data_IF_260535550633
#
_entry.id   IF_260535550633
#
_cell.length_a   1.000
_cell.length_b   1.000
_cell.length_c   1.000
_cell.angle_alpha   90.00
_cell.angle_beta   90.00
_cell.angle_gamma   90.00
#
_symmetry.space_group_name_H-M   'P 1'
#
loop_
_entity.id
_entity.type
_entity.pdbx_description
1 polymer ?
#
# COMPACT_ATOMS: atom_id res chain seq x y z
N UNK A 1 -1.37 15.81 5.07
CA UNK A 1 -1.55 14.96 4.67
C UNK A 1 -2.54 14.32 5.42
N UNK A 2 -2.99 13.42 4.20
CA UNK A 2 -4.50 12.69 4.44
C UNK A 2 -3.99 10.96 3.92
N UNK A 3 -4.95 10.33 4.55
CA UNK A 3 -5.28 8.36 4.12
C UNK A 3 -4.00 7.97 4.88
N UNK A 4 -3.71 6.56 4.17
CA UNK A 4 -3.49 5.70 5.02
C UNK A 4 -1.78 5.50 5.23
N UNK A 5 -0.99 5.22 4.28
CA UNK A 5 0.05 5.03 3.88
C UNK A 5 1.28 6.13 4.16
N UNK A 6 0.60 7.63 3.25
CA UNK A 6 1.50 8.85 3.92
C UNK A 6 2.06 9.66 5.01
N UNK A 7 0.53 9.65 5.82
CA UNK A 7 1.53 10.03 7.35
C UNK A 7 2.63 8.68 7.77
N UNK A 8 2.29 7.85 7.73
CA UNK A 8 3.62 6.38 8.32
C UNK A 8 4.15 6.43 7.77
N UNK A 9 4.39 6.58 5.88
CA UNK A 9 5.82 6.73 5.89
C UNK A 9 6.41 8.36 6.35
N UNK A 10 5.68 9.88 6.21
CA UNK A 10 6.41 10.70 6.49
C UNK A 10 6.35 10.79 7.82
N UNK A 11 5.87 9.94 9.20
CA UNK A 11 6.78 9.81 10.48
C UNK A 11 7.91 9.07 10.17
N UNK A 12 8.21 7.84 9.30
CA UNK A 12 9.21 6.93 9.55
C UNK A 12 10.31 7.86 8.97
N UNK A 13 10.17 9.13 8.00
CA UNK A 13 11.19 9.44 7.15
C UNK A 13 11.65 10.83 8.32
N UNK A 14 11.06 11.27 9.26
CA UNK A 14 11.25 12.16 10.13
C UNK A 14 12.21 11.52 11.06
N UNK A 15 12.30 10.47 11.30
CA UNK A 15 12.85 9.88 12.77
C UNK A 15 14.50 8.94 11.91
N UNK A 16 14.32 9.76 10.59
CA UNK A 16 16.16 9.78 9.93
C UNK A 16 16.50 10.75 9.55
N UNK A 17 15.42 11.98 10.02
CA UNK A 17 16.26 14.12 9.74
C UNK A 17 15.52 13.94 8.89
N UNK A 18 14.77 13.38 7.44
CA UNK A 18 14.59 13.59 6.35
C UNK A 18 13.22 15.07 7.03
N UNK A 19 13.07 16.02 5.86
CA UNK A 19 12.44 17.19 6.48
C UNK A 19 11.06 16.51 5.09
N UNK A 20 9.85 16.65 5.52
CA UNK A 20 8.92 16.29 4.45
C UNK A 20 7.44 17.92 4.38
N UNK A 21 7.93 17.59 2.95
CA UNK A 21 6.89 19.03 2.71
C UNK A 21 5.81 18.01 1.39
N UNK A 22 4.22 18.15 2.16
CA UNK A 22 3.23 17.79 1.77
C UNK A 22 2.70 18.65 0.82
N UNK A 23 2.05 17.91 0.04
CA UNK A 23 1.42 18.47 -1.34
C UNK A 23 0.03 18.81 -1.09
N UNK A 24 -0.17 19.84 -1.24
CA UNK A 24 -1.36 20.79 -0.91
C UNK A 24 -2.23 20.99 -2.22
N UNK A 25 -3.30 20.26 -2.49
CA UNK A 25 -4.38 20.44 -3.63
C UNK A 25 -5.15 21.29 -3.91
N UNK A 26 -5.25 21.95 -2.60
CA UNK A 26 -6.15 23.56 -3.10
C UNK A 26 -4.81 24.25 -3.46
N UNK A 27 -3.53 24.61 -3.10
CA UNK A 27 -2.78 25.05 -3.82
C UNK A 27 -2.11 24.96 -5.07
N UNK A 28 -1.64 23.58 -5.23
CA UNK A 28 -1.58 23.11 -6.62
C UNK A 28 -2.63 22.01 -7.17
N UNK A 29 -2.84 22.90 -8.47
CA UNK A 29 -3.85 22.12 -9.13
C UNK A 29 -3.04 20.74 -9.41
N UNK A 30 -3.71 19.58 -9.71
CA UNK A 30 -3.23 18.09 -10.24
C UNK A 30 -3.15 18.12 -10.86
N UNK A 31 -4.33 18.56 -12.13
CA UNK A 31 -4.45 18.30 -13.42
C UNK A 31 -3.82 20.13 -14.21
N UNK A 32 -3.26 20.75 -13.34
CA UNK A 32 -2.43 21.73 -14.60
C UNK A 32 -0.77 21.19 -14.47
N UNK A 33 -0.30 20.10 -15.36
CA UNK A 33 0.85 20.02 -15.78
C UNK A 33 2.50 21.38 -14.98
N UNK A 34 1.99 22.57 -15.68
CA UNK A 34 3.17 23.40 -15.48
C UNK A 34 2.97 23.70 -14.00
N UNK A 35 2.04 24.05 -13.31
CA UNK A 35 1.61 24.21 -11.13
C UNK A 35 2.55 22.68 -10.68
N UNK A 36 2.00 21.36 -11.49
CA UNK A 36 2.74 20.48 -10.75
C UNK A 36 3.94 20.83 -10.98
N UNK A 37 4.96 20.61 -12.19
CA UNK A 37 6.32 21.26 -12.80
C UNK A 37 7.02 22.65 -11.28
N UNK A 38 6.20 23.58 -11.80
CA UNK A 38 6.51 24.35 -11.07
C UNK A 38 6.98 24.52 -9.51
N UNK A 39 5.84 23.30 -8.96
CA UNK A 39 6.03 22.96 -7.53
C UNK A 39 7.23 22.10 -7.12
N UNK A 40 7.65 20.84 -7.43
CA UNK A 40 8.42 20.06 -7.56
C UNK A 40 9.86 21.10 -7.67
N UNK A 41 10.15 21.67 -8.94
CA UNK A 41 11.62 22.78 -9.27
C UNK A 41 11.61 23.64 -8.50
N UNK A 42 10.65 24.23 -7.33
CA UNK A 42 10.95 24.96 -6.49
C UNK A 42 11.49 24.42 -5.44
N UNK A 43 10.75 23.36 -5.06
CA UNK A 43 10.85 22.48 -3.32
C UNK A 43 12.54 21.79 -3.55
N UNK A 44 12.74 20.96 -5.13
CA UNK A 44 13.95 20.99 -5.34
C UNK A 44 14.29 19.67 -4.08
N UNK A 45 13.14 18.78 -3.90
CA UNK A 45 13.21 17.93 -3.55
C UNK A 45 14.25 16.49 -3.74
N UNK A 46 15.07 15.47 -3.02
CA UNK A 46 15.21 14.23 -3.23
C UNK A 46 14.63 13.73 -3.55
N UNK A 47 13.23 13.52 -3.14
CA UNK A 47 12.54 12.63 -3.45
C UNK A 47 11.08 13.18 -3.62
N UNK A 48 10.52 12.14 -4.51
CA UNK A 48 9.12 12.75 -4.34
C UNK A 48 8.13 11.26 -4.57
N UNK A 49 7.12 11.16 -3.26
CA UNK A 49 6.46 10.14 -2.78
C UNK A 49 4.77 9.77 -3.48
N UNK A 50 4.23 9.72 -4.30
CA UNK A 50 2.95 10.04 -5.18
C UNK A 50 2.24 8.80 -4.37
N UNK A 51 1.23 8.70 -3.22
CA UNK A 51 0.62 7.91 -2.46
C UNK A 51 -0.66 8.72 -2.80
N UNK A 52 -1.00 8.95 -3.40
CA UNK A 52 -2.35 10.05 -3.45
C UNK A 52 -3.75 9.32 -4.81
N UNK A 53 -4.53 9.17 -4.40
CA UNK A 53 -5.62 9.15 -5.80
C UNK A 53 -5.39 10.25 -6.43
N UNK A 54 -6.01 10.22 -7.80
CA UNK A 54 -5.54 11.60 -9.19
C UNK A 54 -5.56 10.31 -10.72
N UNK A 55 -5.11 11.55 -11.27
CA UNK A 55 -5.26 10.95 -12.74
C UNK A 55 -4.05 10.35 -12.91
N UNK A 56 -4.04 9.25 -13.74
CA UNK A 56 -2.55 9.10 -14.02
C UNK A 56 -1.86 9.84 -14.93
N UNK A 57 -2.40 11.02 -15.45
CA UNK A 57 -1.49 11.74 -16.14
C UNK A 57 -0.78 12.36 -15.32
N UNK A 58 -1.42 12.84 -14.15
CA UNK A 58 -0.91 13.54 -12.91
C UNK A 58 0.45 12.67 -12.28
N UNK A 59 0.18 11.60 -12.06
CA UNK A 59 1.21 10.42 -11.89
C UNK A 59 2.39 10.75 -12.69
N UNK A 60 2.44 10.49 -14.23
CA UNK A 60 2.99 10.61 -15.20
C UNK A 60 3.92 11.45 -14.89
N UNK A 61 2.85 12.68 -15.18
CA UNK A 61 3.88 14.12 -14.94
C UNK A 61 5.02 14.06 -13.61
N UNK A 62 4.38 13.87 -12.69
CA UNK A 62 5.51 14.28 -11.24
C UNK A 62 6.71 12.91 -11.65
N UNK A 63 6.23 12.23 -12.37
CA UNK A 63 7.38 11.12 -12.54
C UNK A 63 8.41 11.40 -13.34
N UNK A 64 7.47 12.15 -14.64
CA UNK A 64 8.42 12.62 -15.84
C UNK A 64 9.23 13.91 -15.20
N UNK A 65 8.64 14.81 -14.54
CA UNK A 65 9.43 15.89 -13.94
C UNK A 65 10.33 15.68 -13.28
N UNK A 66 10.27 14.79 -12.47
CA UNK A 66 11.25 13.95 -11.23
C UNK A 66 12.54 13.38 -12.02
N UNK A 67 12.58 12.17 -12.84
CA UNK A 67 13.56 12.35 -13.68
C UNK A 67 14.47 13.19 -14.71
N UNK A 68 13.82 14.45 -15.16
CA UNK A 68 14.32 15.45 -15.84
C UNK A 68 15.39 16.22 -15.16
N UNK A 69 14.63 15.77 -13.18
CA UNK A 69 15.67 16.47 -12.32
C UNK A 69 16.79 15.82 -11.34
N UNK A 70 16.54 14.87 -12.02
CA UNK A 70 17.35 13.86 -11.31
C UNK A 70 17.10 13.21 -9.84
N UNK A 71 15.40 13.50 -9.81
CA UNK A 71 14.95 13.22 -8.23
C UNK A 71 14.73 11.91 -8.49
N UNK A 72 14.11 11.15 -7.22
CA UNK A 72 13.70 9.46 -7.28
C UNK A 72 12.39 9.56 -7.19
N UNK A 73 11.79 9.03 -7.48
CA UNK A 73 9.79 9.30 -7.69
C UNK A 73 9.45 7.87 -7.56
N UNK A 74 8.60 7.86 -6.34
CA UNK A 74 8.34 6.81 -5.75
C UNK A 74 6.41 6.66 -6.08
N UNK A 75 6.03 5.46 -6.81
CA UNK A 75 4.44 5.23 -6.62
C UNK A 75 4.12 3.56 -6.01
N UNK A 76 2.69 4.04 -5.25
CA UNK A 76 2.19 2.89 -4.39
C UNK A 76 1.72 2.75 -4.98
N UNK A 77 1.27 1.35 -5.98
CA UNK A 77 0.87 0.45 -6.54
C UNK A 77 -0.11 -0.16 -5.67
N UNK A 78 -1.43 -1.26 -5.66
CA UNK A 78 -1.36 -2.75 -5.03
C UNK A 78 -1.65 -4.16 -5.60
N UNK A 79 -1.57 -4.88 -4.60
CA UNK A 79 -2.45 -6.04 -5.03
C UNK A 79 -3.10 -6.43 -5.86
N UNK A 80 -4.24 -5.05 -5.95
CA UNK A 80 -5.62 -5.00 -6.63
C UNK A 80 -5.14 -5.59 -8.17
N UNK A 81 -4.24 -4.68 -8.76
CA UNK A 81 -3.54 -5.06 -10.18
C UNK A 81 -3.96 -6.15 -10.83
N UNK A 82 -3.88 -7.40 -9.49
CA UNK A 82 -4.46 -8.89 -10.16
C UNK A 82 -5.47 -9.32 -9.99
N UNK A 83 -5.90 -9.69 -10.72
CA UNK A 83 -7.33 -10.82 -10.75
C UNK A 83 -7.38 -11.71 -9.23
N UNK A 84 -8.20 -11.14 -8.34
CA UNK A 84 -8.04 -11.85 -7.19
C UNK A 84 -8.90 -12.99 -7.29
N UNK A 85 -9.96 -13.17 -7.95
CA UNK A 85 -10.45 -14.84 -8.64
C UNK A 85 -9.57 -15.67 -9.33
N UNK A 86 -8.64 -15.77 -9.95
CA UNK A 86 -7.16 -16.58 -10.22
C UNK A 86 -6.40 -16.84 -8.78
N UNK A 87 -5.83 -18.01 -8.92
CA UNK A 87 -4.89 -18.42 -7.97
C UNK A 87 -3.77 -17.82 -8.08
N UNK A 88 -3.20 -17.37 -7.04
CA UNK A 88 -1.64 -17.01 -6.46
C UNK A 88 -0.95 -18.45 -6.26
N UNK A 89 -0.26 -17.31 -5.14
CA UNK A 89 0.45 -16.31 -5.23
C UNK A 89 1.12 -15.71 -5.98
N UNK A 90 0.87 -14.18 -6.70
CA UNK A 90 1.34 -13.45 -8.01
C UNK A 90 2.69 -13.14 -7.53
N UNK A 91 3.22 -13.63 -8.80
CA UNK A 91 5.07 -12.94 -8.91
C UNK A 91 5.00 -11.69 -9.53
N UNK A 92 6.09 -11.27 -9.43
CA UNK A 92 6.16 -9.17 -9.24
C UNK A 92 6.08 -9.10 -10.69
N UNK A 93 6.52 -10.34 -12.58
CA UNK A 93 6.86 -10.17 -13.29
C UNK A 93 4.97 -10.48 -13.87
N UNK A 94 3.67 -10.71 -13.16
CA UNK A 94 2.59 -11.14 -13.86
C UNK A 94 2.22 -9.76 -14.11
N UNK A 95 1.99 -9.94 -15.49
CA UNK A 95 0.87 -8.83 -16.09
C UNK A 95 -0.08 -8.63 -15.16
N UNK A 96 -0.40 -6.77 -14.89
CA UNK A 96 -1.69 -6.72 -14.47
C UNK A 96 -3.48 -7.20 -15.07
N UNK A 97 -4.04 -7.68 -14.29
CA UNK A 97 -5.32 -8.35 -15.01
C UNK A 97 -6.01 -8.26 -14.30
N UNK A 98 -6.51 -6.74 -13.41
CA UNK A 98 -7.61 -6.61 -12.57
C UNK A 98 -8.60 -6.23 -13.00
N UNK A 99 -10.46 -7.06 -12.64
CA UNK A 99 -10.92 -6.54 -13.23
C UNK A 99 -12.22 -5.54 -12.49
N UNK A 100 -11.38 -5.39 -11.16
CA UNK A 100 -12.45 -4.06 -10.75
C UNK A 100 -11.94 -2.61 -11.08
N UNK A 101 -12.17 -1.63 -11.06
CA UNK A 101 -12.22 -0.24 -11.40
C UNK A 101 -10.75 0.36 -10.96
N UNK A 102 -10.48 -0.03 -8.94
CA UNK A 102 -9.53 0.50 -8.58
C UNK A 102 -8.48 -0.30 -9.10
N UNK A 103 -8.21 -1.66 -9.73
CA UNK A 103 -7.14 -2.25 -9.53
C UNK A 103 -6.80 -1.91 -11.18
N UNK A 104 -7.48 -1.67 -12.29
CA UNK A 104 -7.25 -1.22 -13.68
C UNK A 104 -6.76 0.25 -13.53
N UNK A 105 -7.28 0.93 -12.37
CA UNK A 105 -6.81 2.75 -12.44
C UNK A 105 -5.39 2.27 -12.19
N UNK A 106 -5.30 1.75 -10.85
CA UNK A 106 -3.48 1.74 -10.58
C UNK A 106 -2.96 1.04 -12.02
N UNK A 107 -3.23 -0.40 -12.18
CA UNK A 107 -2.62 -0.50 -13.45
C UNK A 107 -2.14 0.33 -14.38
N UNK A 108 -3.21 1.21 -14.65
CA UNK A 108 -2.90 1.97 -16.00
C UNK A 108 -1.61 3.19 -15.08
N UNK A 109 -2.24 3.76 -13.92
CA UNK A 109 -0.71 4.67 -13.28
C UNK A 109 0.80 3.85 -13.57
N UNK A 110 1.06 2.80 -12.94
CA UNK A 110 2.03 1.85 -13.61
C UNK A 110 2.57 2.19 -14.88
N UNK A 111 1.72 1.58 -15.43
CA UNK A 111 2.07 1.66 -17.19
C UNK A 111 2.67 3.05 -17.44
N UNK A 112 1.92 4.35 -17.23
CA UNK A 112 2.04 5.26 -17.40
C UNK A 112 3.06 5.92 -16.98
N UNK A 113 3.14 6.10 -15.83
CA UNK A 113 4.84 6.55 -14.69
C UNK A 113 5.87 5.55 -15.75
N UNK A 114 5.75 4.10 -15.49
CA UNK A 114 6.79 3.26 -16.49
C UNK A 114 7.13 4.20 -17.79
N UNK A 115 6.35 4.51 -18.56
CA UNK A 115 6.84 4.95 -19.70
C UNK A 115 7.06 6.56 -19.70
N UNK A 116 7.18 7.46 -18.70
CA UNK A 116 7.41 8.47 -18.38
C UNK A 116 8.47 8.62 -17.86
N UNK A 117 8.77 7.69 -16.88
CA UNK A 117 10.33 7.54 -16.74
C UNK A 117 10.34 5.88 -16.07
N UNK A 118 11.47 4.94 -16.43
CA UNK A 118 11.59 3.73 -16.70
C UNK A 118 12.08 3.75 -15.37
N UNK A 119 12.86 4.21 -14.59
CA UNK A 119 13.65 4.67 -13.20
C UNK A 119 12.68 5.44 -12.13
N UNK A 120 11.58 4.88 -12.24
CA UNK A 120 10.82 4.79 -11.18
C UNK A 120 10.73 4.10 -9.88
N UNK A 121 10.60 3.85 -8.85
CA UNK A 121 10.09 3.01 -7.86
C UNK A 121 8.57 2.82 -7.74
N UNK A 122 8.03 1.35 -8.42
CA UNK A 122 6.97 1.35 -8.09
C UNK A 122 6.93 0.60 -6.85
N UNK A 123 5.98 0.21 -5.55
CA UNK A 123 5.55 -0.68 -4.88
C UNK A 123 4.07 -1.12 -4.56
N UNK A 124 3.96 -2.22 -4.79
CA UNK A 124 2.44 -2.55 -4.85
C UNK A 124 2.44 -3.27 -3.80
N UNK A 125 1.17 -2.48 -2.91
CA UNK A 125 0.70 -2.87 -1.61
C UNK A 125 -0.31 -4.00 -1.41
N UNK A 126 -0.14 -4.66 -0.32
CA UNK A 126 -1.44 -5.37 0.16
C UNK A 126 -1.97 -4.15 0.68
N UNK A 127 -3.25 -4.87 1.25
CA UNK A 127 -4.47 -4.15 2.35
C UNK A 127 -3.62 -4.14 3.73
N UNK A 128 -3.30 -2.83 4.58
CA UNK A 128 -3.01 -2.53 5.52
C UNK A 128 -3.53 -2.60 6.34
N UNK A 129 -2.68 -3.16 8.16
CA UNK A 129 -2.80 -3.17 9.15
C UNK A 129 -2.46 -1.93 10.14
N UNK A 130 -3.13 -1.03 10.94
CA UNK A 130 -2.69 0.02 11.48
C UNK A 130 -2.92 0.34 12.57
N UNK A 131 -2.58 0.73 13.67
CA UNK A 131 -2.65 0.08 14.86
C UNK A 131 -4.17 0.93 15.51
N UNK A 132 -5.04 1.89 14.62
CA UNK A 132 -5.84 2.71 15.15
C UNK A 132 -6.99 2.72 13.61
N UNK A 133 -8.73 3.04 14.09
CA UNK A 133 -9.04 3.40 13.18
C UNK A 133 -8.64 4.71 12.66
N UNK A 134 -9.40 5.06 11.88
CA UNK A 134 -9.77 6.66 11.27
C UNK A 134 -8.30 6.85 10.16
N UNK A 135 -8.37 5.61 9.26
CA UNK A 135 -7.55 5.56 7.87
C UNK A 135 -8.55 4.50 7.36
N UNK A 136 -8.01 4.50 5.78
CA UNK A 136 -8.67 3.30 5.11
C UNK A 136 -7.51 1.46 5.40
N UNK A 137 -7.27 1.76 6.88
CA UNK A 137 -6.56 0.43 6.97
C UNK A 137 -7.63 -0.67 7.52
N UNK A 138 -6.86 -2.20 7.87
CA UNK A 138 -8.35 -3.42 8.68
C UNK A 138 -8.71 -3.06 9.74
N UNK A 139 -8.02 -2.21 10.39
CA UNK A 139 -8.61 -1.60 11.92
C UNK A 139 -9.60 -1.04 11.65
N UNK A 140 -9.48 0.02 10.75
CA UNK A 140 -10.83 0.59 10.58
C UNK A 140 -11.96 0.00 9.99
N UNK A 141 -11.73 -1.10 9.31
CA UNK A 141 -12.89 -1.62 8.32
C UNK A 141 -13.48 -2.51 9.29
N UNK A 142 -12.87 -3.04 10.25
CA UNK A 142 -13.79 -4.04 11.57
C UNK A 142 -14.17 -2.98 12.25
N UNK A 143 -13.92 -1.94 12.88
CA UNK A 143 -15.05 -0.92 13.59
C UNK A 143 -15.79 -1.02 13.07
N UNK A 144 -15.74 -0.17 11.35
CA UNK A 144 -16.61 0.22 10.83
C UNK A 144 -17.73 -1.34 10.64
N UNK A 145 -17.34 -2.18 9.95
CA UNK A 145 -18.70 -3.79 10.18
C UNK A 145 -19.39 -3.82 11.19
N UNK A 146 -18.33 -3.70 13.09
CA UNK A 146 -18.61 -4.21 14.05
C UNK A 146 -20.30 -3.22 14.39
N UNK A 147 -19.45 -2.30 13.97
CA UNK A 147 -20.74 -0.35 14.14
C UNK A 147 -22.06 -1.02 13.70
N UNK A 148 -22.01 -1.67 11.98
CA UNK A 148 -23.15 -1.61 11.25
C UNK A 148 -23.73 -3.15 11.66
N UNK A 149 -23.09 -3.66 11.68
CA UNK A 149 -23.67 -5.45 11.88
C UNK A 149 -23.78 -6.06 13.28
N UNK A 150 -22.81 -5.52 14.48
CA UNK A 150 -22.56 -5.98 15.59
C UNK A 150 -21.52 -7.04 15.96
N UNK A 151 -20.31 -7.26 14.52
CA UNK A 151 -19.92 -8.47 14.60
C UNK A 151 -18.99 -7.91 13.61
N UNK A 152 -17.54 -9.24 13.01
CA UNK A 152 -16.94 -8.34 11.88
C UNK A 152 -16.93 -10.04 11.26
N UNK A 153 -17.52 -10.12 10.02
CA UNK A 153 -17.46 -11.04 9.03
C UNK A 153 -16.69 -11.69 8.03
N UNK A 154 -15.55 -12.61 8.16
CA UNK A 154 -13.93 -12.89 7.46
C UNK A 154 -14.10 -14.11 7.06
N UNK A 155 -13.33 -14.33 5.66
CA UNK A 155 -13.17 -15.57 5.19
C UNK A 155 -12.18 -16.36 6.13
N UNK A 156 -12.02 -17.41 6.25
CA UNK A 156 -11.31 -18.65 6.26
C UNK A 156 -10.72 -19.13 5.54
N UNK A 157 -10.78 -18.86 3.84
CA UNK A 157 -10.58 -19.64 2.93
C UNK A 157 -9.56 -18.79 2.10
N UNK A 158 -9.75 -17.33 2.55
CA UNK A 158 -9.00 -16.68 1.57
C UNK A 158 -7.50 -16.08 2.17
N UNK A 159 -6.50 -16.29 1.66
CA UNK A 159 -5.44 -15.67 2.10
C UNK A 159 -4.50 -14.37 1.21
N UNK A 160 -4.97 -13.58 2.09
CA UNK A 160 -4.78 -11.99 1.08
C UNK A 160 -3.05 -11.61 1.84
N UNK A 161 -2.76 -10.40 0.50
CA UNK A 161 -1.50 -9.54 0.81
C UNK A 161 -1.80 -8.57 1.78
N UNK A 162 -0.98 -8.75 2.74
CA UNK A 162 -1.26 -7.97 3.94
C UNK A 162 -0.10 -7.30 4.89
N UNK A 163 0.16 -6.11 4.79
CA UNK A 163 1.09 -5.83 5.40
C UNK A 163 0.99 -4.85 7.19
N UNK A 164 1.86 -5.09 7.94
CA UNK A 164 1.42 -3.53 8.85
C UNK A 164 2.17 -2.31 8.09
N UNK A 165 1.10 -1.34 8.76
CA UNK A 165 1.40 -0.03 8.04
C UNK A 165 2.78 0.26 8.55
N UNK A 166 3.26 0.30 9.58
CA UNK A 166 4.75 0.45 10.27
C UNK A 166 5.87 0.08 9.65
N UNK A 167 5.72 -1.81 8.88
CA UNK A 167 6.54 -2.13 8.51
C UNK A 167 6.62 -1.70 6.42
N UNK A 168 5.51 -1.43 6.58
CA UNK A 168 5.43 -1.11 5.14
C UNK A 168 6.15 0.33 4.95
N UNK A 169 5.46 1.31 6.31
CA UNK A 169 6.94 2.60 5.93
C UNK A 169 7.89 2.38 6.05
N UNK A 170 8.62 1.56 6.62
CA UNK A 170 10.01 0.73 6.82
C UNK A 170 10.65 0.46 5.48
N UNK A 171 9.50 -0.79 4.80
CA UNK A 171 10.47 -0.68 3.91
C UNK A 171 10.07 0.00 2.07
N UNK A 172 9.20 0.93 2.21
CA UNK A 172 9.17 2.15 1.47
C UNK A 172 10.47 3.11 1.71
N UNK A 173 11.15 3.74 3.19
CA UNK A 173 12.44 4.14 3.25
C UNK A 173 13.17 3.32 2.96
N UNK A 174 13.32 2.59 3.21
CA UNK A 174 14.30 1.26 2.42
C UNK A 174 14.83 0.78 0.81
N UNK A 175 12.88 1.17 0.27
CA UNK A 175 13.21 0.95 -1.59
C UNK A 175 14.04 2.44 -1.71
N UNK A 176 13.79 3.74 -0.89
CA UNK A 176 14.29 4.90 -1.92
C UNK A 176 15.91 5.19 -1.20
N UNK A 177 16.08 4.92 -0.13
CA UNK A 177 17.07 4.70 0.63
C UNK A 177 18.32 3.85 0.28
N UNK A 178 18.19 2.62 -0.49
CA UNK A 178 19.21 1.31 -0.76
C UNK A 178 18.61 0.65 -1.95
N UNK A 179 17.61 0.83 -2.51
CA UNK A 179 17.73 -0.29 -3.93
C UNK A 179 17.31 0.40 -4.86
N UNK A 180 17.52 0.06 -5.98
CA UNK A 180 17.59 0.61 -7.35
C UNK A 180 16.15 0.61 -7.51
N UNK A 181 15.98 1.60 -8.41
CA UNK A 181 14.48 1.97 -9.49
C UNK A 181 13.98 0.48 -10.34
N UNK A 182 12.66 0.36 -9.99
CA UNK A 182 11.99 -1.33 -10.29
C UNK A 182 10.54 -1.49 -9.50
N UNK A 183 10.48 -2.37 -9.98
CA UNK A 183 8.47 -3.01 -9.31
C UNK A 183 9.02 -3.53 -8.21
N UNK A 184 8.37 -3.38 -7.31
CA UNK A 184 8.74 -4.27 -6.23
C UNK A 184 6.89 -4.46 -5.45
N UNK A 185 7.10 -6.01 -4.87
CA UNK A 185 6.00 -6.12 -4.33
C UNK A 185 6.43 -6.32 -2.51
N UNK A 186 5.27 -5.35 -1.65
CA UNK A 186 5.57 -5.49 -0.39
C UNK A 186 4.72 -6.46 0.36
N UNK A 187 5.25 -7.64 0.72
CA UNK A 187 4.45 -8.93 0.84
C UNK A 187 4.71 -9.34 2.54
N UNK A 188 3.37 -9.14 3.63
CA UNK A 188 4.21 -9.39 4.95
C UNK A 188 3.39 -10.74 5.60
N UNK A 189 2.37 -11.12 4.62
CA UNK A 189 1.99 -12.25 4.87
C UNK A 189 2.08 -13.61 5.42
N UNK A 190 2.66 -14.85 5.42
CA UNK A 190 3.34 -15.67 5.47
C UNK A 190 2.39 -17.03 4.91
N UNK A 191 1.11 -16.47 4.73
CA UNK A 191 -0.29 -17.35 4.65
C UNK A 191 -0.77 -17.78 5.49
N UNK A 192 -0.94 -16.48 6.16
CA UNK A 192 -2.34 -16.51 7.09
C UNK A 192 -3.55 -16.15 6.47
N UNK A 193 -4.67 -16.75 6.84
CA UNK A 193 -5.78 -16.11 6.36
C UNK A 193 -6.95 -15.10 7.22
N UNK A 194 -7.36 -14.50 6.34
CA UNK A 194 -8.11 -13.37 6.82
C UNK A 194 -9.05 -13.34 8.02
N UNK A 195 -9.58 -14.66 8.33
CA UNK A 195 -10.08 -15.27 9.81
C UNK A 195 -8.99 -15.43 11.08
N UNK A 196 -7.63 -16.00 10.55
CA UNK A 196 -6.30 -16.03 11.31
C UNK A 196 -5.97 -14.51 11.58
N UNK A 197 -5.55 -13.83 10.89
CA UNK A 197 -5.61 -12.41 10.90
C UNK A 197 -6.54 -11.58 11.59
N UNK A 198 -7.77 -11.77 11.73
CA UNK A 198 -8.57 -11.11 12.32
C UNK A 198 -8.72 -11.07 13.46
N UNK A 199 -8.57 -12.57 13.92
CA UNK A 199 -8.42 -13.02 15.55
C UNK A 199 -7.56 -12.79 16.19
N UNK A 200 -5.89 -13.02 15.31
CA UNK A 200 -4.79 -12.28 16.26
C UNK A 200 -5.42 -10.72 16.55
N UNK A 201 -5.64 -10.01 15.72
CA UNK A 201 -5.72 -8.88 15.64
C UNK A 201 -7.02 -8.47 17.41
N UNK A 202 -7.81 -9.33 17.08
CA UNK A 202 -8.73 -8.85 18.01
C UNK A 202 -7.99 -9.78 19.31
N UNK A 203 -6.94 -10.63 19.54
CA UNK A 203 -6.12 -10.87 20.61
C UNK A 203 -5.95 -9.78 21.02
N UNK A 204 -5.06 -8.97 20.13
CA UNK A 204 -4.09 -7.82 20.38
C UNK A 204 -4.57 -6.86 20.96
N UNK A 205 -5.52 -6.44 20.42
CA UNK A 205 -6.35 -4.72 20.37
C UNK A 205 -7.17 -5.05 21.34
N UNK A 206 -7.32 -6.34 21.78
CA UNK A 206 -8.90 -6.60 22.86
C UNK A 206 -10.17 -5.68 22.60
N UNK A 207 -10.75 -6.36 20.86
CA UNK A 207 -11.83 -5.85 20.59
C UNK A 207 -12.73 -6.11 21.40
N UNK A 208 -14.14 -5.25 21.51
CA UNK A 208 -15.36 -5.19 22.48
C UNK A 208 -16.23 -6.58 21.45
N UNK A 209 -16.49 -6.78 19.69
CA UNK A 209 -17.21 -7.08 19.07
C UNK A 209 -16.64 -8.98 18.73
N UNK A 210 -17.50 -9.45 17.86
CA UNK A 210 -17.24 -10.79 17.54
C UNK A 210 -16.19 -11.03 16.37
N UNK A 211 -15.20 -11.97 16.15
CA UNK A 211 -14.94 -12.45 14.92
C UNK A 211 -15.60 -13.43 14.49
N UNK A 212 -16.09 -13.52 13.15
CA UNK A 212 -17.20 -14.53 12.68
C UNK A 212 -16.31 -15.09 11.19
N UNK A 213 -16.09 -16.34 11.28
CA UNK A 213 -15.43 -17.06 9.94
C UNK A 213 -16.51 -17.23 9.30
N UNK A 214 -16.66 -16.72 7.87
CA UNK A 214 -17.10 -17.43 6.68
C UNK A 214 -16.40 -18.22 5.92
N UNK A 215 -17.29 -19.53 5.23
CA UNK A 215 -16.44 -20.23 4.20
C UNK A 215 -16.49 -19.80 2.70
N UNK A 216 -15.16 -19.94 2.29
CA UNK A 216 -14.88 -19.96 1.12
C UNK A 216 -14.37 -20.59 0.15
N UNK A 217 -14.18 -20.73 -0.87
CA UNK A 217 -13.17 -21.80 -1.16
C UNK A 217 -12.17 -21.36 -1.24
N UNK A 218 -10.74 -21.82 -1.05
CA UNK A 218 -9.55 -21.74 -0.39
C UNK A 218 -8.56 -20.95 -1.66
N UNK A 219 -8.42 -19.52 -1.28
CA UNK A 219 -7.59 -18.49 -2.69
C UNK A 219 -6.24 -17.93 -1.46
N UNK A 220 -5.02 -18.15 -2.44
CA UNK A 220 -3.99 -17.57 -1.86
C UNK A 220 -4.11 -16.62 -3.06
N UNK A 221 -4.42 -15.27 -2.61
CA UNK A 221 -3.89 -13.93 -3.66
C UNK A 221 -2.95 -13.15 -3.12
N UNK A 222 -1.92 -13.77 -2.41
CA UNK A 222 -0.83 -12.62 -2.01
C UNK A 222 0.58 -12.30 -3.18
N UNK A 223 0.49 -11.27 -2.91
CA UNK A 223 2.13 -11.35 -4.00
C UNK A 223 3.23 -12.08 -3.22
N UNK A 224 4.17 -12.53 -4.22
CA UNK A 224 5.54 -12.81 -3.85
C UNK A 224 6.35 -11.84 -3.37
N UNK A 225 7.18 -11.64 -2.81
CA UNK A 225 8.10 -10.59 -2.28
C UNK A 225 9.74 -11.45 -2.35
N UNK A 226 10.67 -11.13 -3.11
CA UNK A 226 11.85 -12.01 -3.05
C UNK A 226 12.86 -10.70 -2.89
N UNK A 227 12.44 -9.53 -3.00
CA UNK A 227 13.61 -8.67 -3.45
C UNK A 227 13.74 -7.68 -2.07
N UNK A 228 12.88 -7.21 -1.28
CA UNK A 228 12.74 -6.65 -0.38
C UNK A 228 12.16 -6.75 0.71
N UNK A 229 12.84 -6.70 2.07
CA UNK A 229 12.15 -7.68 3.57
C UNK A 229 11.19 -6.39 3.90
N UNK A 230 10.08 -7.06 4.08
CA UNK A 230 9.23 -6.20 4.69
C UNK A 230 8.60 -7.55 6.20
N UNK A 231 8.41 -6.58 7.21
CA UNK A 231 8.14 -7.18 8.63
C UNK A 231 7.06 -8.42 8.29
N UNK A 232 7.23 -9.65 8.83
CA UNK A 232 6.31 -10.58 8.55
C UNK A 232 4.85 -10.49 9.98
N UNK A 233 3.73 -10.90 9.46
CA UNK A 233 2.60 -10.69 10.33
C UNK A 233 2.53 -10.91 10.88
N UNK A 234 3.65 -12.68 11.57
CA UNK A 234 3.85 -13.26 12.56
C UNK A 234 4.69 -12.75 13.60
N UNK A 235 5.56 -11.51 12.55
CA UNK A 235 6.70 -10.85 14.17
C UNK A 235 5.53 -10.21 15.13
N UNK A 236 4.76 -9.52 14.90
CA UNK A 236 3.35 -8.95 15.90
C UNK A 236 2.30 -9.00 15.96
N UNK A 237 1.87 -10.08 15.42
CA UNK A 237 0.28 -10.92 15.67
C UNK A 237 1.23 -12.13 16.73
N UNK A 238 0.07 -12.40 18.13
CA UNK A 238 0.27 -13.39 19.08
C UNK A 238 0.11 -14.46 17.92
N UNK A 239 0.45 -15.72 18.85
CA UNK A 239 0.46 -17.02 18.41
C UNK A 239 -0.62 -17.29 18.20
N UNK A 240 -1.63 -18.07 17.51
CA UNK A 240 -2.67 -18.26 17.21
C UNK A 240 -3.66 -18.38 18.46
N UNK A 241 -4.60 -17.89 18.90
CA UNK A 241 -5.42 -18.42 19.81
C UNK A 241 -6.48 -19.78 19.46
N UNK A 242 -5.78 -20.85 19.83
CA UNK A 242 -6.71 -21.61 19.51
C UNK A 242 -8.51 -21.33 19.71
N UNK A 243 -9.23 -21.95 18.80
CA UNK A 243 -11.08 -21.44 18.84
C UNK A 243 -10.95 -22.00 20.22
#
# INVERSE_FOLDING_TARGET
>A
MNGTVAPALAHRLRLEGIDVVAWDRNKIAIDDPAAVRSFIEQQKPDWVCHMAMGSPVWAATMAKVCRENGIKFLFTGTCSVFDGSKPGPFPVDKTPDATDDYGRYKADCERQIVAASPDAYIARLGWQIGDAPGSNNMIDFFYRMAREKGRVEVSNGVIHSNAFLVDTADALYRLLAHHTPGLYQLEGNPGLTLYEIATRLHALHHFDFPIVPHEEPRRDIRMINDTIAVGQLTDRLPDGVSP
#
